data_IF_644884496060
#
_entry.id   IF_644884496060
#
_cell.length_a   1.000
_cell.length_b   1.000
_cell.length_c   1.000
_cell.angle_alpha   90.00
_cell.angle_beta   90.00
_cell.angle_gamma   90.00
#
_symmetry.space_group_name_H-M   'P 1'
#
loop_
_entity.id
_entity.type
_entity.pdbx_description
1 polymer ?
#
# COMPACT_ATOMS: atom_id res chain seq x y z
N UNK A 1 -29.72 34.13 -15.19
CA UNK A 1 -28.95 33.12 -14.83
C UNK A 1 -27.53 33.43 -14.06
N UNK A 2 -27.94 32.28 -13.01
CA UNK A 2 -26.64 32.56 -12.14
C UNK A 2 -26.09 31.23 -12.25
N UNK A 3 -24.70 31.58 -12.44
CA UNK A 3 -23.82 31.00 -12.77
C UNK A 3 -23.01 29.82 -11.15
N UNK A 4 -23.51 28.94 -10.93
CA UNK A 4 -23.04 28.35 -10.17
C UNK A 4 -21.79 27.57 -9.94
N UNK A 5 -20.75 28.62 -9.95
CA UNK A 5 -19.13 28.15 -9.79
C UNK A 5 -18.85 27.50 -8.50
N UNK A 6 -19.78 26.20 -8.40
CA UNK A 6 -18.44 24.99 -7.70
C UNK A 6 -17.14 25.37 -7.36
N UNK A 7 -17.18 26.08 -6.26
CA UNK A 7 -15.44 26.02 -5.62
C UNK A 7 -15.80 24.20 -5.02
N UNK A 8 -15.18 23.90 -6.09
CA UNK A 8 -14.57 22.38 -5.90
C UNK A 8 -13.69 23.04 -4.63
N UNK A 9 -13.22 23.14 -3.25
CA UNK A 9 -12.50 23.55 -2.84
C UNK A 9 -11.59 21.68 -2.92
N UNK A 10 -10.57 22.21 -3.89
CA UNK A 10 -9.27 21.26 -3.78
C UNK A 10 -8.39 21.53 -2.54
N UNK A 11 -9.00 20.69 -1.58
CA UNK A 11 -8.15 20.42 -0.11
C UNK A 11 -7.27 19.70 -0.95
N UNK A 12 -6.41 20.66 -1.11
CA UNK A 12 -4.54 19.96 -1.38
C UNK A 12 -4.60 18.93 -0.20
N UNK A 13 -5.12 17.88 -0.19
CA UNK A 13 -4.74 16.63 0.71
C UNK A 13 -3.74 16.43 0.55
N UNK A 14 -2.21 16.74 1.58
CA UNK A 14 -1.07 16.47 1.20
C UNK A 14 -0.91 14.67 1.25
N UNK A 15 -0.61 14.58 0.08
CA UNK A 15 -0.27 13.28 0.04
C UNK A 15 0.70 12.62 1.28
N UNK A 16 -0.01 11.45 1.75
CA UNK A 16 0.11 10.87 2.88
C UNK A 16 1.27 9.37 2.33
N UNK A 17 2.45 9.35 2.41
CA UNK A 17 2.84 8.01 2.50
C UNK A 17 2.68 7.21 3.83
N UNK A 18 2.03 5.79 3.83
CA UNK A 18 2.05 4.99 5.04
C UNK A 18 2.72 3.78 4.87
N UNK A 19 3.73 3.37 5.40
CA UNK A 19 4.28 2.11 5.62
C UNK A 19 4.12 1.08 5.93
N UNK A 20 3.46 0.36 5.39
CA UNK A 20 3.03 -1.28 5.33
C UNK A 20 3.92 -2.67 5.47
N UNK A 21 4.21 -3.35 6.23
CA UNK A 21 4.35 -4.63 6.24
C UNK A 21 3.99 -5.20 5.63
N UNK A 22 4.13 -6.55 4.73
CA UNK A 22 3.10 -7.58 4.74
C UNK A 22 3.98 -9.32 4.87
N UNK A 23 3.55 -10.01 5.12
CA UNK A 23 4.12 -11.20 5.33
C UNK A 23 4.47 -12.13 4.02
N UNK A 24 6.21 -12.13 3.58
CA UNK A 24 6.10 -12.53 2.48
C UNK A 24 5.78 -13.96 1.85
N UNK A 25 5.12 -14.84 2.86
CA UNK A 25 4.79 -16.43 1.92
C UNK A 25 3.31 -16.30 2.80
N UNK A 26 2.44 -15.73 3.12
CA UNK A 26 0.84 -15.97 3.24
C UNK A 26 0.04 -16.42 1.96
N UNK A 27 0.16 -16.93 1.25
CA UNK A 27 -0.18 -16.96 -0.42
C UNK A 27 -1.94 -17.54 -0.11
N UNK A 28 -2.67 -17.17 -0.87
CA UNK A 28 -2.60 -16.33 -2.28
C UNK A 28 -2.54 -14.59 -1.69
N UNK A 29 -3.26 -14.71 -0.15
CA UNK A 29 -3.36 -13.33 0.10
C UNK A 29 -2.43 -12.26 0.13
N UNK A 30 -1.20 -12.30 0.54
CA UNK A 30 -0.21 -11.48 0.33
C UNK A 30 0.97 -12.35 0.73
N UNK A 31 2.23 -12.48 -0.30
CA UNK A 31 3.31 -12.62 -0.75
C UNK A 31 4.18 -11.84 -1.42
N UNK A 32 5.56 -12.16 -1.17
CA UNK A 32 7.11 -11.35 -2.22
C UNK A 32 6.76 -12.43 -3.57
N UNK A 33 6.99 -11.78 -4.41
CA UNK A 33 7.10 -12.22 -5.85
C UNK A 33 8.21 -13.66 -5.82
N UNK A 34 9.07 -13.37 -5.48
CA UNK A 34 10.26 -14.62 -5.16
C UNK A 34 10.32 -14.60 -3.68
N UNK A 35 10.16 -15.97 -2.75
CA UNK A 35 10.42 -16.41 -1.72
C UNK A 35 11.67 -16.02 -1.29
N UNK A 36 12.66 -16.36 -2.26
CA UNK A 36 13.91 -16.07 -1.39
C UNK A 36 14.45 -15.04 -0.88
N UNK A 37 15.06 -14.59 0.17
CA UNK A 37 14.87 -13.39 0.74
C UNK A 37 16.39 -13.12 0.40
N UNK A 38 17.39 -13.17 -0.08
CA UNK A 38 17.90 -12.67 -1.54
C UNK A 38 17.84 -11.98 -2.40
N UNK A 39 16.77 -12.37 -2.84
CA UNK A 39 16.28 -12.30 -4.37
C UNK A 39 15.68 -10.18 -4.01
N UNK A 40 15.98 -9.68 -5.58
CA UNK A 40 15.41 -8.46 -5.58
C UNK A 40 13.45 -8.63 -5.62
N UNK A 41 13.23 -9.58 -6.20
CA UNK A 41 12.13 -9.44 -6.33
C UNK A 41 11.46 -9.92 -4.81
N UNK A 42 12.26 -10.18 -4.19
CA UNK A 42 11.66 -10.25 -2.49
C UNK A 42 10.31 -8.97 -2.12
N UNK A 43 10.86 -7.80 -2.68
CA UNK A 43 10.22 -6.67 -2.41
C UNK A 43 9.12 -6.60 -3.01
N UNK A 44 8.93 -7.44 -3.97
CA UNK A 44 7.38 -6.88 -4.45
C UNK A 44 6.77 -7.47 -4.48
N UNK A 45 5.66 -6.86 -3.68
CA UNK A 45 3.98 -7.56 -3.13
C UNK A 45 3.52 -7.69 -4.41
N UNK A 46 2.74 -9.62 -4.16
CA UNK A 46 1.84 -9.95 -4.67
C UNK A 46 0.75 -10.63 -3.97
N UNK A 47 -0.53 -11.03 -4.31
CA UNK A 47 -1.31 -11.06 -3.78
C UNK A 47 -2.79 -10.55 -3.61
N UNK A 48 -3.99 -10.93 -3.36
CA UNK A 48 -5.09 -10.03 -2.96
C UNK A 48 -4.71 -8.66 -2.80
N UNK A 49 -4.22 -8.31 -1.46
CA UNK A 49 -3.34 -7.36 -0.53
C UNK A 49 -2.70 -6.22 -1.02
N UNK A 50 -1.81 -7.07 -2.08
CA UNK A 50 -0.67 -6.43 -3.14
C UNK A 50 -2.05 -5.29 -3.85
N UNK A 51 -2.60 -6.29 -4.48
CA UNK A 51 -4.11 -5.70 -5.37
C UNK A 51 -5.38 -4.66 -4.90
N UNK A 52 -5.35 -4.52 -3.54
CA UNK A 52 -6.38 -4.01 -2.93
C UNK A 52 -5.59 -2.41 -2.39
N UNK A 53 -4.25 -2.90 -1.97
CA UNK A 53 -3.72 -1.31 -1.86
C UNK A 53 -3.16 -0.41 -2.99
N UNK A 54 -2.75 -1.41 -4.27
CA UNK A 54 -2.83 -0.60 -5.31
C UNK A 54 -4.28 0.37 -5.49
N UNK A 55 -5.19 -0.27 -5.96
CA UNK A 55 -6.44 -0.08 -6.12
C UNK A 55 -6.75 1.59 -4.62
N UNK A 56 -6.46 1.26 -3.76
CA UNK A 56 -6.47 2.37 -2.84
C UNK A 56 -6.05 3.66 -3.11
N UNK A 57 -4.46 3.34 -3.58
CA UNK A 57 -3.41 3.84 -4.29
C UNK A 57 -4.34 5.29 -5.52
N UNK A 58 -5.55 4.53 -6.47
CA UNK A 58 -5.80 5.00 -7.43
C UNK A 58 -7.32 5.43 -6.96
N UNK A 59 -7.59 5.62 -5.69
CA UNK A 59 -8.90 6.15 -5.67
C UNK A 59 -8.89 7.96 -5.33
N UNK A 60 -9.44 8.85 -6.24
CA UNK A 60 -9.45 10.18 -6.07
C UNK A 60 -9.80 10.92 -4.66
N UNK A 61 -9.03 11.68 -4.46
CA UNK A 61 -9.32 12.24 -3.22
C UNK A 61 -9.02 11.45 -1.72
N UNK A 62 -8.11 10.32 -1.65
CA UNK A 62 -7.41 9.79 -0.48
C UNK A 62 -6.39 10.23 -0.47
N UNK A 63 -4.89 11.00 -1.46
CA UNK A 63 -3.81 10.89 -1.68
C UNK A 63 -2.91 10.04 -0.94
N UNK A 64 -3.43 8.76 -1.13
CA UNK A 64 -2.02 7.65 -0.16
C UNK A 64 -1.75 7.10 -1.17
N UNK A 65 -0.22 6.77 -0.49
CA UNK A 65 0.50 5.99 -0.93
C UNK A 65 1.22 4.96 0.02
N UNK A 66 1.80 3.82 -0.46
CA UNK A 66 1.99 2.76 0.25
C UNK A 66 3.71 2.45 0.00
N UNK A 67 4.10 2.45 0.88
CA UNK A 67 5.66 1.79 1.04
C UNK A 67 5.52 0.51 1.68
N UNK A 68 5.78 -0.51 1.00
CA UNK A 68 5.56 -1.80 0.93
C UNK A 68 6.88 -2.52 1.63
N UNK A 69 7.02 -3.27 2.45
CA UNK A 69 8.17 -3.64 3.22
C UNK A 69 7.68 -5.58 3.27
N UNK A 70 8.64 -6.51 3.00
CA UNK A 70 8.27 -7.86 3.16
C UNK A 70 9.15 -7.68 4.43
N UNK A 71 8.23 -9.09 4.89
CA UNK A 71 8.46 -9.95 6.61
C UNK A 71 8.65 -10.84 6.09
N UNK A 72 9.66 -12.28 6.88
CA UNK A 72 9.96 -12.98 6.48
C UNK A 72 9.60 -13.86 7.49
N UNK A 73 10.06 -13.46 8.75
CA UNK A 73 9.47 -13.67 10.08
C UNK A 73 8.28 -12.99 10.89
N UNK A 74 7.37 -14.08 11.26
CA UNK A 74 6.28 -13.89 11.79
C UNK A 74 6.22 -13.42 13.22
N UNK A 75 7.37 -13.64 14.03
CA UNK A 75 7.60 -12.82 15.24
C UNK A 75 8.05 -11.59 15.36
N UNK A 76 7.25 -10.54 15.97
CA UNK A 76 7.80 -8.83 16.51
C UNK A 76 6.81 -7.93 14.78
N UNK A 77 5.49 -8.53 14.17
CA UNK A 77 4.91 -8.03 12.92
C UNK A 77 4.15 -7.34 13.21
N UNK A 78 3.61 -7.46 14.75
CA UNK A 78 2.84 -6.58 15.97
C UNK A 78 3.36 -5.58 16.95
N UNK A 79 4.65 -5.47 16.85
CA UNK A 79 5.42 -5.49 18.00
C UNK A 79 6.59 -4.35 17.95
N UNK A 80 6.73 -3.86 16.26
CA UNK A 80 7.81 -3.01 16.19
C UNK A 80 6.94 -1.61 16.50
N UNK A 81 7.69 -1.09 17.09
CA UNK A 81 7.18 0.56 17.91
C UNK A 81 7.43 1.30 16.62
#
# INVERSE_FOLDING_TARGET
MLTLVAACSASTEAERTVRVGFYAFFEPVSAAADPDTDAAAFSTHVGYEADLLTAMESMEGLGLRFHRTPVAEWPGIWLLP
#
